data_IF_001632784180
#
_entry.id   IF_001632784180
#
_cell.length_a   1.000
_cell.length_b   1.000
_cell.length_c   1.000
_cell.angle_alpha   90.00
_cell.angle_beta   90.00
_cell.angle_gamma   90.00
#
_symmetry.space_group_name_H-M   'P 1'
#
loop_
_entity.id
_entity.type
_entity.pdbx_description
1 polymer ?
#
# COMPACT_ATOMS: atom_id res chain seq x y z
N UNK A 1 2.21 18.21 -14.22
CA UNK A 1 1.82 19.16 -14.92
C UNK A 1 1.17 18.56 -16.15
N UNK A 2 0.37 18.31 -16.11
CA UNK A 2 -0.51 17.60 -17.38
C UNK A 2 -0.66 18.77 -18.89
N UNK A 3 -0.07 18.28 -19.64
CA UNK A 3 0.15 19.10 -20.77
C UNK A 3 -1.04 18.59 -21.77
N UNK A 4 -1.83 19.32 -22.46
CA UNK A 4 -2.45 18.79 -23.82
C UNK A 4 -2.40 19.19 -24.79
N UNK A 5 -2.22 18.22 -25.72
CA UNK A 5 -2.37 19.03 -27.22
C UNK A 5 -3.35 19.71 -27.56
N UNK A 6 -3.55 20.94 -27.87
CA UNK A 6 -4.82 21.80 -28.16
C UNK A 6 -4.56 22.87 -29.74
N UNK A 7 -5.38 22.88 -30.51
CA UNK A 7 -5.47 24.01 -31.89
C UNK A 7 -4.90 25.43 -31.17
N UNK A 8 -4.15 26.25 -31.79
CA UNK A 8 -3.68 27.49 -31.25
C UNK A 8 -5.16 28.73 -30.95
N UNK A 9 -5.78 27.80 -31.90
CA UNK A 9 -7.66 28.71 -31.76
C UNK A 9 -8.45 28.47 -30.66
N UNK A 10 -7.84 27.19 -29.83
CA UNK A 10 -8.87 26.32 -29.13
C UNK A 10 -9.16 27.36 -27.80
N UNK A 11 -9.99 27.11 -27.01
CA UNK A 11 -9.76 27.88 -25.55
C UNK A 11 -8.77 26.77 -25.08
N UNK A 12 -8.37 27.16 -23.95
CA UNK A 12 -7.58 26.40 -22.86
C UNK A 12 -8.59 25.61 -22.14
N UNK A 13 -8.03 24.47 -21.90
CA UNK A 13 -9.08 23.44 -21.03
C UNK A 13 -8.91 23.89 -19.62
N UNK A 14 -10.54 24.60 -19.35
CA UNK A 14 -10.72 24.90 -17.86
C UNK A 14 -10.27 23.81 -16.82
N UNK A 15 -9.51 23.61 -16.10
CA UNK A 15 -8.90 22.82 -15.13
C UNK A 15 -9.14 23.54 -13.50
N UNK A 16 -10.83 22.61 -13.35
CA UNK A 16 -11.26 22.74 -12.33
C UNK A 16 -10.44 22.51 -11.15
N UNK A 17 -10.39 23.42 -10.18
CA UNK A 17 -9.41 23.37 -9.03
C UNK A 17 -9.88 22.20 -8.01
N UNK A 18 -9.07 21.11 -7.92
CA UNK A 18 -10.24 20.26 -7.20
C UNK A 18 -9.64 20.86 -5.71
N UNK A 19 -10.83 21.28 -5.16
CA UNK A 19 -11.09 20.99 -3.48
C UNK A 19 -10.88 19.91 -2.91
N UNK A 20 -10.62 19.69 -1.79
CA UNK A 20 -10.63 18.28 -0.66
C UNK A 20 -11.61 17.82 -0.83
N UNK A 21 -11.67 16.42 -1.30
CA UNK A 21 -12.73 15.76 -1.76
C UNK A 21 -13.79 15.73 -0.16
N UNK A 22 -14.91 15.58 -0.64
CA UNK A 22 -15.56 15.80 0.91
C UNK A 22 -15.79 14.46 1.20
N UNK A 23 -15.04 13.60 1.35
CA UNK A 23 -14.74 12.01 1.38
C UNK A 23 -13.23 11.51 1.31
N UNK A 24 -13.40 10.91 2.25
CA UNK A 24 -11.81 9.90 2.01
C UNK A 24 -11.81 8.71 3.08
N UNK A 25 -11.24 7.56 2.55
CA UNK A 25 -11.35 6.37 3.31
C UNK A 25 -10.37 5.76 3.11
N UNK A 26 -9.57 5.15 4.45
CA UNK A 26 -8.26 4.59 4.54
C UNK A 26 -8.63 3.27 4.87
N UNK A 27 -7.76 2.67 3.91
CA UNK A 27 -7.77 1.23 3.86
C UNK A 27 -6.62 0.68 3.80
N UNK A 28 -6.17 0.00 5.13
CA UNK A 28 -4.98 -0.74 5.13
C UNK A 28 -4.71 -2.18 4.26
N UNK A 29 -4.04 -2.34 3.77
CA UNK A 29 -3.67 -3.53 2.30
C UNK A 29 -2.35 -4.35 2.63
N UNK A 30 -2.69 -5.76 3.12
CA UNK A 30 -1.45 -6.47 3.18
C UNK A 30 -1.37 -7.63 2.13
N UNK A 31 -0.83 -8.27 1.51
CA UNK A 31 -0.24 -9.04 0.56
C UNK A 31 1.18 -9.74 0.70
N UNK A 32 1.43 -10.93 0.63
CA UNK A 32 2.54 -12.02 0.35
C UNK A 32 2.89 -12.36 -1.18
N UNK A 33 3.77 -12.82 -1.28
CA UNK A 33 4.11 -12.88 -2.55
C UNK A 33 3.05 -14.06 -3.69
N UNK A 34 2.68 -14.62 -2.58
CA UNK A 34 1.36 -15.88 -3.19
C UNK A 34 -0.29 -14.38 -3.41
N UNK A 35 -0.24 -13.36 -3.10
CA UNK A 35 -1.30 -12.19 -3.19
C UNK A 35 -1.58 -11.89 -2.30
N UNK A 36 -3.04 -10.71 -2.29
CA UNK A 36 -3.82 -10.54 -1.73
C UNK A 36 -3.71 -11.32 -0.29
N UNK A 37 -3.67 -10.82 0.72
CA UNK A 37 -3.86 -11.56 2.47
C UNK A 37 -5.13 -10.53 2.76
N UNK A 38 -5.20 -9.43 2.98
CA UNK A 38 -6.46 -8.42 3.33
C UNK A 38 -6.15 -6.99 2.86
N UNK A 39 -7.34 -6.54 2.76
CA UNK A 39 -7.81 -5.08 2.65
C UNK A 39 -8.78 -4.68 4.20
N UNK A 40 -7.83 -3.91 4.85
CA UNK A 40 -9.15 -3.41 6.37
C UNK A 40 -9.19 -2.04 6.12
N UNK A 41 -10.61 -1.66 6.22
CA UNK A 41 -11.33 -0.59 5.96
C UNK A 41 -11.05 0.35 7.50
N UNK A 42 -10.54 1.46 7.33
CA UNK A 42 -10.75 2.13 8.62
C UNK A 42 -12.41 2.32 8.82
N UNK A 43 -12.93 2.72 10.05
CA UNK A 43 -14.01 2.92 10.16
C UNK A 43 -14.56 4.66 10.12
N UNK A 44 -15.84 5.15 9.15
CA UNK A 44 -16.08 6.50 8.99
C UNK A 44 -15.38 7.56 10.25
N UNK A 45 -15.16 7.99 9.82
CA UNK A 45 -14.59 9.23 11.01
C UNK A 45 -13.57 8.83 12.11
N UNK A 46 -12.87 7.46 11.37
CA UNK A 46 -12.10 6.64 12.34
C UNK A 46 -10.69 7.22 12.40
N UNK A 47 -9.43 7.37 13.53
CA UNK A 47 -8.00 7.47 13.02
C UNK A 47 -7.30 6.32 12.69
N UNK A 48 -6.39 6.55 11.93
CA UNK A 48 -5.25 5.20 12.21
C UNK A 48 -4.48 5.71 13.17
N UNK A 49 -4.74 4.64 14.09
CA UNK A 49 -3.54 4.76 15.15
C UNK A 49 -3.43 3.54 15.99
N UNK A 50 -2.36 3.26 16.61
CA UNK A 50 -1.35 1.90 17.01
C UNK A 50 -2.77 1.00 17.32
N UNK A 51 -3.69 1.61 18.33
CA UNK A 51 -5.13 0.52 19.03
C UNK A 51 -5.71 0.19 18.10
N UNK A 52 -6.42 1.21 16.84
CA UNK A 52 -6.68 0.45 15.63
C UNK A 52 -5.92 -0.92 14.82
N UNK A 53 -5.03 -0.06 14.72
CA UNK A 53 -3.58 -1.41 14.16
C UNK A 53 -4.06 -2.51 14.38
N UNK A 54 -3.62 -3.07 15.99
CA UNK A 54 -3.56 -4.02 17.04
C UNK A 54 -4.71 -4.86 17.00
N UNK A 55 -5.97 -3.73 17.44
CA UNK A 55 -7.26 -4.66 18.08
C UNK A 55 -8.03 -4.96 16.42
N UNK A 56 -7.63 -4.03 15.87
CA UNK A 56 -8.68 -4.23 14.50
C UNK A 56 -8.07 -4.90 13.37
N UNK A 57 -6.82 -3.75 13.05
CA UNK A 57 -6.30 -4.79 11.72
C UNK A 57 -5.82 -6.13 11.62
N UNK A 58 -4.33 -5.93 12.94
CA UNK A 58 -3.94 -7.22 12.76
C UNK A 58 -4.63 -8.30 12.68
N UNK A 59 -5.50 -8.11 13.81
CA UNK A 59 -6.17 -9.81 13.95
C UNK A 59 -6.96 -10.07 12.96
N UNK A 60 -7.56 -9.55 11.79
CA UNK A 60 -8.06 -9.87 10.68
C UNK A 60 -6.54 -10.49 9.98
N UNK A 61 -5.81 -10.07 9.20
CA UNK A 61 -4.39 -9.92 8.49
C UNK A 61 -3.99 -11.54 9.10
N UNK A 62 -3.73 -11.51 10.50
CA UNK A 62 -3.32 -12.73 10.95
C UNK A 62 -4.02 -13.67 10.67
N UNK A 63 -5.99 -14.05 10.82
CA UNK A 63 -6.87 -14.45 10.91
C UNK A 63 -6.71 -14.97 9.32
N UNK A 64 -6.73 -14.22 8.38
CA UNK A 64 -6.32 -14.30 6.84
C UNK A 64 -5.36 -15.62 6.62
N UNK A 65 -4.25 -14.88 7.07
CA UNK A 65 -2.99 -15.74 6.90
C UNK A 65 -2.92 -16.92 7.75
N UNK A 66 -3.44 -17.38 9.49
CA UNK A 66 -3.62 -18.53 9.15
C UNK A 66 -4.62 -19.40 8.59
N UNK A 67 -5.49 -18.93 7.91
CA UNK A 67 -6.84 -19.79 7.21
C UNK A 67 -6.33 -20.31 5.74
N UNK A 68 -5.05 -19.37 5.63
CA UNK A 68 -4.25 -20.03 4.02
C UNK A 68 -3.28 -20.61 4.89
N UNK A 69 -3.19 -21.11 6.55
CA UNK A 69 -1.75 -22.17 6.27
C UNK A 69 -0.47 -21.22 6.37
N UNK A 70 -0.30 -20.03 5.83
CA UNK A 70 0.74 -18.87 5.63
C UNK A 70 1.51 -18.35 6.71
N UNK A 71 1.27 -19.25 8.36
CA UNK A 71 2.16 -18.35 9.29
C UNK A 71 2.92 -18.75 9.74
N UNK A 72 3.32 -19.84 8.89
CA UNK A 72 5.06 -19.92 9.27
C UNK A 72 6.31 -19.21 8.89
N UNK A 73 6.92 -18.93 9.80
CA UNK A 73 8.43 -18.04 9.58
C UNK A 73 7.92 -16.93 8.81
N UNK A 74 6.75 -16.48 9.15
CA UNK A 74 6.53 -14.96 8.76
C UNK A 74 7.29 -13.64 8.90
N UNK A 75 7.72 -12.66 8.01
CA UNK A 75 8.42 -11.94 7.98
C UNK A 75 7.32 -10.60 8.29
N UNK A 76 7.37 -9.52 9.05
CA UNK A 76 6.67 -8.69 8.81
C UNK A 76 7.13 -7.56 8.12
N UNK A 77 6.47 -6.71 7.13
CA UNK A 77 7.35 -5.25 6.70
C UNK A 77 5.97 -4.24 6.63
N UNK A 78 6.35 -2.98 7.18
CA UNK A 78 6.09 -2.09 7.19
C UNK A 78 6.86 -0.90 7.19
N UNK A 79 6.33 0.84 7.14
CA UNK A 79 7.21 1.99 7.27
C UNK A 79 7.45 2.13 8.59
N UNK A 80 7.62 3.24 9.15
CA UNK A 80 8.36 3.88 10.21
C UNK A 80 7.32 4.75 10.53
N UNK A 81 6.09 4.27 10.10
CA UNK A 81 5.00 5.15 10.74
C UNK A 81 4.84 5.33 12.06
N UNK A 82 4.30 5.64 13.03
CA UNK A 82 4.82 6.13 14.52
C UNK A 82 3.75 4.99 15.35
N UNK A 83 2.36 4.30 15.06
CA UNK A 83 1.89 3.39 14.70
C UNK A 83 2.21 2.06 14.53
N UNK A 84 2.96 2.14 13.88
CA UNK A 84 4.09 0.74 13.35
C UNK A 84 5.15 0.32 14.54
N UNK A 85 5.21 1.24 15.07
CA UNK A 85 6.77 1.28 16.14
C UNK A 85 6.35 1.45 17.37
N UNK A 86 4.79 1.72 17.44
CA UNK A 86 4.49 1.99 18.94
C UNK A 86 4.66 0.76 19.37
N UNK A 87 4.87 0.91 20.93
CA UNK A 87 5.19 -0.56 21.95
C UNK A 87 3.77 -1.78 22.09
N UNK A 88 2.85 -0.89 21.83
CA UNK A 88 1.65 -1.93 21.81
C UNK A 88 1.70 -2.97 20.08
N UNK A 89 2.21 -2.64 19.60
CA UNK A 89 2.42 -2.68 17.99
C UNK A 89 3.28 -4.15 17.80
N UNK A 90 4.80 -3.38 18.63
CA UNK A 90 5.83 -4.64 18.80
C UNK A 90 5.62 -5.66 19.74
N UNK A 91 4.61 -5.25 20.47
CA UNK A 91 4.19 -6.67 21.83
C UNK A 91 2.95 -7.66 20.76
N UNK A 92 2.40 -6.82 20.37
CA UNK A 92 1.49 -7.82 19.44
C UNK A 92 2.20 -8.58 18.28
N UNK A 93 2.84 -8.22 17.57
CA UNK A 93 3.86 -8.69 16.42
C UNK A 93 4.67 -9.90 17.74
N UNK A 94 5.21 -9.66 18.37
CA UNK A 94 6.15 -10.60 19.21
C UNK A 94 5.31 -11.89 19.83
N UNK A 95 4.18 -11.26 20.78
CA UNK A 95 3.09 -12.48 20.67
C UNK A 95 2.78 -13.76 19.81
N UNK A 96 2.62 -13.16 18.41
CA UNK A 96 2.03 -13.68 17.20
C UNK A 96 3.68 -14.36 16.80
N UNK A 97 4.46 -14.25 17.49
CA UNK A 97 5.98 -14.94 17.01
C UNK A 97 6.30 -14.63 15.70
N UNK A 98 6.04 -13.05 14.81
CA UNK A 98 6.46 -12.19 13.79
C UNK A 98 7.13 -11.74 14.28
N UNK A 99 8.53 -11.70 12.77
CA UNK A 99 9.65 -10.59 13.05
C UNK A 99 9.23 -9.50 12.14
N UNK A 100 9.35 -8.18 13.13
CA UNK A 100 8.79 -7.03 11.60
C UNK A 100 10.38 -6.55 11.26
N UNK A 101 10.63 -7.24 9.62
CA UNK A 101 11.82 -6.17 9.11
C UNK A 101 11.97 -4.68 9.15
N UNK A 102 13.30 -4.33 9.38
CA UNK A 102 13.59 -3.21 9.55
C UNK A 102 13.54 -2.21 8.22
N UNK A 103 12.83 -1.22 8.25
CA UNK A 103 12.49 -0.55 6.87
C UNK A 103 13.26 1.29 7.12
N UNK A 104 14.14 1.61 6.49
CA UNK A 104 15.32 2.58 6.26
C UNK A 104 14.01 3.43 6.71
N UNK A 105 14.35 5.07 7.64
CA UNK A 105 13.55 5.97 7.13
C UNK A 105 13.32 6.85 5.39
N UNK A 106 12.56 7.17 4.94
CA UNK A 106 11.87 8.11 3.85
C UNK A 106 12.39 7.43 2.68
N UNK A 107 12.01 5.55 2.88
CA UNK A 107 12.67 5.02 1.38
C UNK A 107 10.94 4.32 0.73
N UNK A 108 10.24 5.06 0.45
CA UNK A 108 9.44 4.74 -0.26
C UNK A 108 9.71 3.41 -1.71
N UNK A 109 10.96 3.65 -2.63
CA UNK A 109 11.33 2.90 -3.17
C UNK A 109 11.66 1.29 -2.77
N UNK A 110 11.65 1.20 -1.42
CA UNK A 110 11.81 0.38 -0.92
C UNK A 110 10.51 -0.38 0.20
N UNK A 111 9.46 -0.18 -0.34
CA UNK A 111 8.22 -0.31 0.56
C UNK A 111 7.54 -0.98 -0.64
N UNK A 112 7.55 -2.52 -0.48
CA UNK A 112 6.69 -3.45 -1.73
C UNK A 112 4.93 -2.82 -1.65
N UNK A 113 4.30 -1.84 -1.09
CA UNK A 113 3.05 -1.10 -0.83
C UNK A 113 3.41 0.19 -1.79
N UNK A 114 4.55 0.50 -1.52
CA UNK A 114 4.55 2.14 -2.09
C UNK A 114 4.88 2.13 -3.59
N UNK A 115 6.11 1.19 -4.05
CA UNK A 115 6.88 1.32 -5.81
C UNK A 115 5.61 0.16 -6.59
N UNK A 116 5.17 -0.83 -5.70
CA UNK A 116 4.12 -1.25 -6.91
C UNK A 116 2.75 -1.23 -6.68
N UNK A 117 2.36 -1.32 -5.27
CA UNK A 117 0.87 -1.80 -5.04
C UNK A 117 -0.04 -0.20 -5.55
N UNK A 118 0.29 0.35 -4.59
CA UNK A 118 -0.19 1.76 -4.44
C UNK A 118 -0.21 2.49 -6.18
N UNK A 119 1.09 1.99 -6.49
CA UNK A 119 1.53 2.83 -7.88
C UNK A 119 0.68 2.03 -9.37
N UNK A 120 0.10 1.14 -9.06
CA UNK A 120 -0.64 0.43 -9.68
C UNK A 120 -1.97 0.73 -9.78
N UNK A 121 -2.49 0.79 -8.55
CA UNK A 121 -3.91 1.20 -8.39
C UNK A 121 -4.21 2.75 -8.12
N UNK A 122 -3.41 3.41 -8.10
CA UNK A 122 -3.26 5.09 -8.16
C UNK A 122 -3.47 5.12 -9.95
N UNK A 123 -2.87 4.41 -10.68
CA UNK A 123 -2.78 4.39 -12.35
C UNK A 123 -4.59 4.19 -12.40
N UNK A 124 -4.59 2.87 -12.53
CA UNK A 124 -6.17 2.64 -12.38
C UNK A 124 -7.14 2.65 -12.30
N UNK A 125 -7.31 3.82 -10.94
CA UNK A 125 -8.26 4.24 -10.05
C UNK A 125 -7.96 5.83 -11.00
N UNK A 126 -7.07 6.25 -11.57
CA UNK A 126 -7.02 7.79 -11.73
C UNK A 126 -8.07 8.04 -12.62
N UNK A 127 -8.62 9.56 -12.15
CA UNK A 127 -9.59 10.20 -12.74
C UNK A 127 -10.87 9.89 -13.10
N UNK A 128 -11.13 8.56 -12.18
CA UNK A 128 -12.50 8.42 -11.63
C UNK A 128 -13.05 9.11 -10.57
N UNK A 129 -14.17 9.17 -10.44
CA UNK A 129 -15.14 10.24 -9.56
C UNK A 129 -16.50 9.06 -9.37
N UNK A 130 -16.00 8.94 -7.87
CA UNK A 130 -16.62 8.20 -7.49
C UNK A 130 -17.71 8.70 -6.51
N UNK A 131 -19.26 7.93 -6.77
CA UNK A 131 -20.23 9.15 -5.80
C UNK A 131 -20.82 8.33 -4.74
N UNK A 132 -20.01 7.21 -4.23
CA UNK A 132 -20.29 6.82 -2.87
C UNK A 132 -19.47 5.47 -2.48
N UNK A 133 -18.48 5.38 -1.05
CA UNK A 133 -17.91 4.75 -0.66
C UNK A 133 -17.65 3.39 -0.91
N UNK A 134 -18.97 2.82 -1.04
CA UNK A 134 -19.39 1.27 -1.65
C UNK A 134 -18.84 1.03 -3.09
N UNK A 135 -18.92 2.38 -3.77
CA UNK A 135 -18.40 2.14 -5.12
C UNK A 135 -16.85 2.83 -5.69
N UNK A 136 -16.87 3.25 -4.48
CA UNK A 136 -15.07 3.04 -4.30
C UNK A 136 -14.74 2.09 -4.00
N UNK A 137 -14.80 1.12 -2.66
CA UNK A 137 -14.57 -0.16 -1.98
C UNK A 137 -14.59 -1.03 -3.41
N UNK A 138 -15.66 -1.14 -3.62
CA UNK A 138 -15.56 -2.24 -4.86
C UNK A 138 -14.49 -2.37 -6.33
N UNK A 139 -14.45 -0.74 -6.24
CA UNK A 139 -13.82 -0.49 -7.28
C UNK A 139 -12.06 -1.06 -6.88
N UNK A 140 -11.63 -0.24 -5.75
CA UNK A 140 -10.61 -0.92 -5.37
C UNK A 140 -10.41 -2.13 -5.41
N UNK A 141 -11.11 -3.16 -4.62
CA UNK A 141 -10.98 -4.36 -4.76
C UNK A 141 -11.20 -5.20 -6.05
N UNK A 142 -11.91 -4.51 -6.90
CA UNK A 142 -11.38 -5.25 -8.92
C UNK A 142 -10.41 -4.36 -9.06
N UNK A 143 -9.96 -3.69 -9.09
CA UNK A 143 -8.54 -3.39 -8.74
C UNK A 143 -7.58 -4.18 -8.46
N UNK A 144 -7.28 -4.39 -6.74
CA UNK A 144 -6.89 -5.07 -6.37
C UNK A 144 -6.44 -6.59 -7.28
N UNK A 145 -7.82 -7.49 -7.41
CA UNK A 145 -8.34 -8.47 -8.10
C UNK A 145 -7.83 -8.69 -9.28
N UNK A 146 -7.55 -7.62 -10.00
CA UNK A 146 -7.00 -8.05 -11.41
C UNK A 146 -5.29 -8.16 -11.33
N UNK A 147 -4.66 -8.04 -10.61
CA UNK A 147 -3.49 -8.61 -9.94
C UNK A 147 -3.32 -10.00 -9.67
N UNK A 148 -2.12 -10.58 -10.64
CA UNK A 148 -1.99 -12.18 -10.28
C UNK A 148 -1.11 -11.99 -9.41
N UNK A 149 -1.25 -13.37 -9.64
CA UNK A 149 0.22 -14.14 -7.95
C UNK A 149 1.53 -13.82 -8.91
N UNK A 150 1.82 -14.07 -10.41
CA UNK A 150 3.07 -13.57 -10.77
C UNK A 150 3.03 -12.35 -10.37
N UNK A 151 2.03 -11.26 -10.68
CA UNK A 151 2.62 -9.87 -10.30
C UNK A 151 3.03 -9.66 -8.75
N UNK A 152 2.22 -10.28 -7.75
CA UNK A 152 3.05 -10.74 -6.29
C UNK A 152 4.41 -11.00 -6.42
N UNK A 153 4.24 -12.32 -7.19
CA UNK A 153 5.80 -12.81 -6.91
C UNK A 153 6.77 -11.97 -7.51
N UNK A 154 6.65 -11.46 -8.51
CA UNK A 154 7.79 -10.08 -9.59
C UNK A 154 7.96 -9.05 -8.31
N UNK A 155 6.54 -8.81 -7.46
CA UNK A 155 7.26 -7.74 -6.73
C UNK A 155 8.02 -7.48 -5.48
N UNK A 156 8.07 -9.27 -5.56
CA UNK A 156 9.27 -9.61 -3.76
C UNK A 156 10.60 -9.51 -4.98
N UNK A 157 10.59 -10.14 -5.68
CA UNK A 157 12.04 -10.42 -6.58
C UNK A 157 12.67 -8.84 -6.87
N UNK A 158 11.26 -8.24 -7.50
CA UNK A 158 11.87 -6.85 -7.90
C UNK A 158 12.69 -5.83 -6.66
N UNK A 159 11.57 -6.34 -5.40
CA UNK A 159 12.14 -5.95 -4.24
C UNK A 159 13.40 -5.91 -3.56
N UNK A 160 14.28 -7.46 -3.94
CA UNK A 160 15.84 -7.68 -3.43
C UNK A 160 16.50 -6.95 -4.28
N UNK A 161 16.01 -6.73 -6.24
CA UNK A 161 17.16 -6.16 -6.34
C UNK A 161 16.63 -4.35 -6.24
N UNK A 162 16.09 -3.75 -5.95
CA UNK A 162 15.95 -2.57 -5.11
C UNK A 162 16.77 -2.36 -4.22
N UNK A 163 16.78 -3.65 -2.94
CA UNK A 163 17.55 -3.76 -1.95
C UNK A 163 19.47 -3.96 -2.15
N UNK A 164 19.50 -4.83 -3.38
CA UNK A 164 20.49 -4.21 -3.74
C UNK A 164 21.02 -3.05 -4.52
N UNK A 165 20.11 -2.62 -4.95
CA UNK A 165 20.64 -1.10 -5.95
C UNK A 165 20.87 -0.29 -4.67
N UNK A 166 19.88 -0.28 -3.57
CA UNK A 166 20.47 0.58 -2.61
C UNK A 166 21.61 0.80 -1.71
N UNK A 167 21.83 -0.73 -1.58
CA UNK A 167 23.78 -1.25 -1.36
C UNK A 167 24.80 -0.41 -2.44
N UNK A 168 24.44 -0.88 -3.75
CA UNK A 168 25.29 0.12 -4.56
C UNK A 168 25.70 1.16 -4.74
N UNK A 169 24.33 1.67 -4.23
CA UNK A 169 24.34 3.54 -4.39
C UNK A 169 24.40 4.49 -3.14
N UNK A 170 25.24 3.08 -1.93
CA UNK A 170 25.65 3.56 -0.33
C UNK A 170 24.74 4.25 0.02
N UNK A 171 23.10 3.30 0.09
CA UNK A 171 22.00 4.74 0.44
C UNK A 171 21.38 5.46 -0.17
N UNK A 172 21.75 6.27 -0.85
CA UNK A 172 21.35 7.05 -2.23
C UNK A 172 20.02 6.09 -2.96
N UNK A 173 19.65 7.49 -2.98
CA UNK A 173 18.37 6.84 -4.55
C UNK A 173 18.52 6.70 -5.62
N UNK A 174 18.04 6.17 -5.99
CA UNK A 174 18.27 5.19 -7.40
C UNK A 174 17.32 4.89 -8.79
N UNK A 175 17.66 5.49 -9.65
CA UNK A 175 16.35 4.74 -10.96
C UNK A 175 16.36 3.57 -10.95
N UNK A 176 14.85 3.63 -11.89
CA UNK A 176 14.21 2.43 -11.77
C UNK A 176 14.25 0.67 -11.93
N UNK A 177 13.94 0.27 -11.53
CA UNK A 177 14.76 -1.23 -12.48
C UNK A 177 14.53 -1.34 -13.74
N UNK A 178 15.52 -1.73 -14.81
CA UNK A 178 14.59 -1.89 -16.14
C UNK A 178 14.28 -3.09 -16.51
#
# INVERSE_FOLDING_TARGET
QSKVWMSTTDPRPTKIHRTKSAGKRMVAIFFMKSGLIKSVQLETGGTVNASWYVNTCLPQVFKAASERRETRGLIFHDDNARLHRAWITNEFLLENHVEQYPNPPYSPDLSPCDFFLFQKLKNQLRGIRFNDDNEMLTALQQAIGSHTKEDFKNCFEHWFIRIHKCIDAEGQYFEKIN
#
